data_IF_759796961588
#
_entry.id   IF_759796961588
#
_cell.length_a   1.000
_cell.length_b   1.000
_cell.length_c   1.000
_cell.angle_alpha   90.00
_cell.angle_beta   90.00
_cell.angle_gamma   90.00
#
_symmetry.space_group_name_H-M   'P 1'
#
loop_
_entity.id
_entity.type
_entity.pdbx_description
1 polymer ?
#
# COMPACT_ATOMS: atom_id res chain seq x y z
N UNK A 1 -14.21 4.22 6.27
CA UNK A 1 -13.82 3.25 5.15
C UNK A 1 -12.19 3.46 4.57
N UNK A 2 -11.34 2.41 4.72
CA UNK A 2 -9.82 2.70 3.86
C UNK A 2 -10.29 2.35 1.99
N UNK A 3 -10.06 3.43 1.62
CA UNK A 3 -10.13 3.38 0.29
C UNK A 3 -8.75 3.37 -0.04
N UNK A 4 -8.07 2.40 -1.40
CA UNK A 4 -6.88 2.77 -1.88
C UNK A 4 -6.51 3.85 -2.69
N UNK A 5 -5.24 4.00 -2.80
CA UNK A 5 -4.71 5.30 -3.56
C UNK A 5 -3.98 5.06 -4.64
N UNK A 6 -4.33 4.58 -5.31
CA UNK A 6 -3.55 4.32 -7.31
C UNK A 6 -2.28 4.49 -7.21
N UNK A 7 -1.99 6.40 -6.72
CA UNK A 7 -1.01 6.68 -7.40
C UNK A 7 0.08 6.71 -6.08
N UNK A 8 -0.22 5.77 -5.30
CA UNK A 8 0.92 5.19 -4.36
C UNK A 8 1.04 3.82 -4.63
N UNK A 9 0.06 2.84 -5.58
CA UNK A 9 0.56 1.67 -5.13
C UNK A 9 1.79 1.04 -6.64
N UNK A 10 2.50 0.51 -5.97
CA UNK A 10 3.53 -0.23 -6.87
C UNK A 10 2.94 -0.60 -8.37
N UNK A 11 3.62 -0.57 -9.39
CA UNK A 11 3.45 -1.00 -10.62
C UNK A 11 2.83 -2.75 -11.43
N UNK A 12 3.39 -3.61 -10.11
CA UNK A 12 2.89 -4.75 -10.01
C UNK A 12 1.72 -4.94 -9.38
N UNK A 13 1.00 -3.78 -8.58
CA UNK A 13 -0.33 -4.13 -7.73
C UNK A 13 -1.60 -4.04 -9.36
N UNK A 14 -2.31 -4.18 -9.00
CA UNK A 14 -3.86 -3.92 -10.03
C UNK A 14 -4.97 -3.35 -8.24
N UNK A 15 -4.85 -2.32 -8.02
CA UNK A 15 -6.35 -1.66 -7.29
C UNK A 15 -7.18 -1.62 -7.78
N UNK A 16 -8.35 -2.10 -7.72
CA UNK A 16 -10.10 -2.30 -8.01
C UNK A 16 -10.74 -1.05 -8.39
N UNK A 17 -11.66 -0.84 -9.43
CA UNK A 17 -12.32 0.45 -9.68
C UNK A 17 -13.22 0.66 -8.38
N UNK A 18 -13.98 -0.07 -7.44
CA UNK A 18 -13.95 0.78 -6.18
C UNK A 18 -13.02 0.99 -5.45
N UNK A 19 -12.13 0.75 -5.42
CA UNK A 19 -10.77 1.11 -4.54
C UNK A 19 -10.68 0.00 -3.25
N UNK A 20 -11.68 -0.40 -3.17
CA UNK A 20 -11.37 -1.50 -2.00
C UNK A 20 -10.47 -2.88 -1.88
N UNK A 21 -10.02 -3.07 -3.00
CA UNK A 21 -9.43 -4.72 -3.11
C UNK A 21 -7.88 -4.64 -4.09
N UNK A 22 -6.96 -5.14 -3.77
CA UNK A 22 -5.73 -5.22 -4.14
C UNK A 22 -5.44 -6.10 -5.12
N UNK A 23 -4.90 -6.66 -5.93
CA UNK A 23 -4.30 -8.01 -6.74
C UNK A 23 -2.99 -7.69 -7.20
N UNK A 24 -1.87 -8.64 -6.62
CA UNK A 24 -0.62 -8.82 -7.60
C UNK A 24 -0.65 -9.02 -9.24
N UNK A 25 -0.08 -8.69 -10.26
CA UNK A 25 0.36 -9.03 -11.22
C UNK A 25 1.36 -9.02 -11.88
N UNK A 26 1.92 -10.20 -12.61
CA UNK A 26 2.95 -10.53 -13.13
C UNK A 26 3.94 -9.53 -13.82
N UNK A 27 2.79 -9.03 -14.34
CA UNK A 27 3.19 -8.05 -15.80
C UNK A 27 3.04 -6.69 -15.06
N UNK A 28 3.66 -5.33 -14.77
CA UNK A 28 3.79 -4.34 -13.99
C UNK A 28 3.60 -3.52 -15.42
N UNK A 29 2.19 -2.58 -14.41
CA UNK A 29 1.79 -1.48 -15.29
C UNK A 29 2.63 -0.26 -15.42
N UNK A 30 2.20 0.27 -17.16
CA UNK A 30 3.08 1.53 -17.38
C UNK A 30 2.55 2.50 -16.72
N UNK A 31 2.70 2.99 -15.86
CA UNK A 31 2.43 4.24 -14.75
C UNK A 31 3.32 5.26 -14.63
N UNK A 32 2.57 6.42 -14.28
CA UNK A 32 4.20 7.29 -14.40
C UNK A 32 4.83 7.50 -12.90
N UNK A 33 5.77 7.50 -12.81
CA UNK A 33 6.92 7.52 -11.89
C UNK A 33 7.32 8.49 -11.07
N UNK A 34 5.28 9.11 -10.44
CA UNK A 34 5.09 9.92 -9.49
C UNK A 34 5.84 9.90 -8.01
N UNK A 35 6.12 10.92 -7.38
CA UNK A 35 6.62 10.83 -5.71
C UNK A 35 6.16 9.75 -5.10
N UNK A 36 4.73 9.28 -4.62
CA UNK A 36 4.02 9.07 -3.96
C UNK A 36 4.11 7.27 -3.94
N UNK A 37 4.37 7.28 -4.93
CA UNK A 37 3.95 5.54 -5.81
C UNK A 37 5.68 4.73 -5.42
N UNK A 38 5.58 4.02 -4.58
CA UNK A 38 6.53 2.65 -4.46
C UNK A 38 6.84 2.50 -5.72
N UNK A 39 8.54 2.00 -5.73
CA UNK A 39 8.97 1.35 -6.90
C UNK A 39 9.73 0.36 -6.53
N UNK A 40 9.88 -0.15 -5.06
CA UNK A 40 10.51 -1.67 -4.53
C UNK A 40 9.94 -2.59 -4.15
N UNK A 41 8.79 -2.17 -2.94
CA UNK A 41 8.28 -3.04 -2.47
C UNK A 41 6.36 -2.58 -3.01
N UNK A 42 6.00 -4.03 -3.41
CA UNK A 42 4.50 -4.10 -3.92
C UNK A 42 3.48 -3.87 -2.48
N UNK A 43 3.65 -2.60 -2.52
CA UNK A 43 2.89 -1.66 -1.88
C UNK A 43 1.94 -0.90 -2.17
N UNK A 44 0.85 -0.42 -1.26
CA UNK A 44 -0.21 -0.04 -1.56
C UNK A 44 -1.02 0.84 -0.13
N UNK A 45 -1.16 2.33 -0.38
CA UNK A 45 -1.96 2.51 0.99
C UNK A 45 -2.97 2.91 0.85
N UNK A 46 -3.65 3.63 1.75
CA UNK A 46 -4.78 4.47 2.01
C UNK A 46 -4.98 5.74 1.82
N UNK A 47 -5.75 6.04 0.91
CA UNK A 47 -5.73 7.48 0.65
C UNK A 47 -5.93 8.52 1.99
N UNK A 48 -6.33 8.13 3.11
CA UNK A 48 -6.31 9.17 3.96
C UNK A 48 -5.39 8.63 5.31
N UNK A 49 -4.47 9.40 5.48
CA UNK A 49 -3.52 9.67 6.76
C UNK A 49 -4.92 9.76 7.75
N UNK A 50 -4.00 9.64 9.41
CA UNK A 50 -4.61 10.03 10.93
C UNK A 50 -3.46 10.07 11.90
N UNK A 51 -4.09 11.65 12.39
CA UNK A 51 -3.41 12.59 13.18
C UNK A 51 -3.96 11.83 14.79
N UNK A 52 -5.02 11.05 14.77
CA UNK A 52 -5.93 11.41 16.48
C UNK A 52 -7.16 10.17 15.95
N UNK A 53 -7.15 9.84 17.22
CA UNK A 53 -8.17 8.78 17.22
C UNK A 53 -7.92 6.94 17.20
N UNK A 54 -9.27 6.33 17.59
CA UNK A 54 -9.09 5.01 17.38
C UNK A 54 -9.75 4.90 16.19
N UNK A 55 -9.10 3.79 14.94
CA UNK A 55 -9.85 3.65 13.64
C UNK A 55 -9.39 1.91 13.70
N UNK A 56 -10.08 1.30 13.09
CA UNK A 56 -9.80 -0.11 12.88
C UNK A 56 -10.97 -0.19 11.55
N UNK A 57 -9.85 -1.73 10.39
CA UNK A 57 -10.67 -1.99 9.33
C UNK A 57 -10.77 -3.72 9.29
N UNK A 58 -11.60 -3.94 8.87
CA UNK A 58 -10.73 -5.50 8.60
C UNK A 58 -10.68 -5.73 6.82
N UNK A 59 -9.74 -6.77 6.87
CA UNK A 59 -9.18 -7.14 5.59
C UNK A 59 -9.80 -8.67 5.79
N UNK A 60 -9.85 -9.06 4.44
CA UNK A 60 -10.28 -10.40 3.70
C UNK A 60 -8.85 -10.87 3.01
N UNK A 61 -7.94 -11.58 3.47
CA UNK A 61 -7.18 -12.16 2.44
C UNK A 61 -6.95 -13.19 1.99
N UNK A 62 -8.28 -14.17 2.16
CA UNK A 62 -8.70 -15.89 1.58
C UNK A 62 -7.67 -16.38 2.08
N UNK A 63 -6.90 -17.41 0.96
CA UNK A 63 -6.30 -18.41 0.80
C UNK A 63 -4.69 -17.77 0.47
N UNK A 64 -4.46 -16.42 0.43
CA UNK A 64 -3.49 -15.85 0.28
C UNK A 64 -2.32 -15.94 1.50
N UNK A 65 -1.13 -16.30 0.71
CA UNK A 65 -0.19 -17.05 1.40
C UNK A 65 1.02 -15.93 1.80
N UNK A 66 1.10 -15.58 0.72
CA UNK A 66 1.69 -13.45 1.04
C UNK A 66 1.10 -12.53 1.08
N UNK A 67 1.15 -12.00 1.90
CA UNK A 67 0.57 -10.41 2.20
C UNK A 67 1.22 -9.61 3.30
N UNK A 68 1.01 -8.68 3.46
CA UNK A 68 1.40 -7.36 4.57
C UNK A 68 0.49 -6.56 4.81
N UNK A 69 -0.32 -5.76 5.87
CA UNK A 69 -0.77 -5.09 5.82
C UNK A 69 -0.07 -4.28 7.41
N UNK A 70 -0.64 -2.93 7.38
CA UNK A 70 -0.16 -2.03 8.73
C UNK A 70 -0.45 -0.70 8.44
N UNK A 71 0.85 -0.07 9.31
CA UNK A 71 0.39 1.77 8.80
C UNK A 71 1.83 2.05 9.00
N UNK A 72 2.19 3.51 8.34
CA UNK A 72 3.04 4.23 8.07
C UNK A 72 3.18 5.25 8.43
N UNK A 73 4.10 5.96 8.77
CA UNK A 73 4.17 7.33 8.90
C UNK A 73 4.24 8.29 7.96
N UNK A 74 3.92 9.78 7.20
CA UNK A 74 3.67 10.15 6.21
C UNK A 74 5.28 10.56 5.35
N UNK A 75 5.76 10.86 6.70
CA UNK A 75 6.83 11.21 6.22
C UNK A 75 8.26 9.91 5.61
N UNK A 76 7.73 8.79 5.41
CA UNK A 76 8.52 7.92 4.74
C UNK A 76 8.86 7.61 3.29
N UNK A 77 8.85 8.34 2.59
CA UNK A 77 9.97 8.32 1.53
C UNK A 77 9.45 7.09 0.83
N UNK A 78 8.63 6.89 -0.73
CA UNK A 78 8.30 5.53 -1.17
C UNK A 78 9.34 5.18 -2.22
N UNK A 79 10.16 5.54 -2.26
CA UNK A 79 11.56 5.02 -2.98
C UNK A 79 12.93 4.03 -2.31
N UNK A 80 12.67 3.50 -3.29
CA UNK A 80 14.19 2.02 -2.25
C UNK A 80 13.04 1.20 -1.64
N UNK A 81 13.83 0.44 -0.63
CA UNK A 81 13.66 -0.48 0.21
C UNK A 81 13.24 0.37 1.91
N UNK A 82 12.20 0.24 1.75
CA UNK A 82 11.64 0.97 3.01
C UNK A 82 11.20 -0.20 4.27
N UNK A 83 11.70 -1.12 3.98
CA UNK A 83 11.43 -1.75 4.91
C UNK A 83 12.94 -1.58 6.26
N UNK A 84 13.66 -0.70 5.72
CA UNK A 84 14.93 -0.78 6.50
C UNK A 84 14.54 0.91 7.40
N UNK A 85 13.23 1.30 6.92
CA UNK A 85 13.24 2.52 7.37
C UNK A 85 12.54 2.90 8.53
N UNK A 86 12.62 4.06 9.76
CA UNK A 86 11.68 3.71 10.64
C UNK A 86 10.18 4.44 10.43
N UNK A 87 9.00 4.21 11.30
CA UNK A 87 7.83 5.06 11.21
C UNK A 87 7.27 3.76 10.43
N UNK A 88 7.23 2.62 10.09
CA UNK A 88 6.40 0.86 9.68
C UNK A 88 6.44 0.24 10.58
N UNK A 89 5.39 0.32 11.10
CA UNK A 89 4.69 -0.84 11.70
C UNK A 89 3.27 -1.87 10.84
N UNK A 90 3.62 -3.32 10.75
CA UNK A 90 3.41 -4.21 9.66
C UNK A 90 3.43 -5.78 9.97
N UNK A 91 1.93 -6.25 9.94
CA UNK A 91 1.90 -8.02 10.11
C UNK A 91 1.83 -8.56 8.75
N UNK A 92 2.43 -9.93 8.62
CA UNK A 92 2.45 -10.44 7.56
C UNK A 92 3.45 -11.19 7.71
#
# INVERSE_FOLDING_TARGET
>A
PVTLDPNTAHSNLIVSDDLTSVRFSDEAKLLPDNLERFDCRECVLGSEGFDSGLHCWDIEVKDLTNWTFGVMTESVQRKGDILTKKGLWVLG
#
